data_IF_661112024384
#
_entry.id   IF_661112024384
#
_cell.length_a   1.000
_cell.length_b   1.000
_cell.length_c   1.000
_cell.angle_alpha   90.00
_cell.angle_beta   90.00
_cell.angle_gamma   90.00
#
_symmetry.space_group_name_H-M   'P 1'
#
loop_
_entity.id
_entity.type
_entity.pdbx_description
1 polymer ?
#
# COMPACT_ATOMS: atom_id res chain seq x y z
N UNK A 1 1.42 -13.49 -11.91
CA UNK A 1 0.79 -13.45 -13.74
C UNK A 1 -0.40 -13.96 -13.93
N UNK A 2 -0.71 -15.41 -13.34
CA UNK A 2 -2.22 -15.27 -13.63
C UNK A 2 -3.08 -13.99 -13.54
N UNK A 3 -2.71 -13.42 -12.47
CA UNK A 3 -3.66 -12.17 -11.92
C UNK A 3 -3.72 -11.02 -13.00
N UNK A 4 -2.68 -10.92 -13.85
CA UNK A 4 -2.32 -9.55 -15.05
C UNK A 4 -3.27 -10.22 -16.20
N UNK A 5 -3.19 -11.60 -16.50
CA UNK A 5 -4.09 -12.16 -17.34
C UNK A 5 -5.65 -12.39 -17.25
N UNK A 6 -6.13 -12.07 -16.13
CA UNK A 6 -7.03 -12.04 -15.65
C UNK A 6 -8.08 -10.63 -15.86
N UNK A 7 -6.82 -9.70 -15.41
CA UNK A 7 -7.13 -8.33 -15.63
C UNK A 7 -7.05 -7.85 -16.44
N UNK A 8 -6.40 -8.50 -17.84
CA UNK A 8 -6.25 -8.10 -19.18
C UNK A 8 -5.65 -7.07 -18.87
N UNK A 9 -4.20 -7.31 -18.22
CA UNK A 9 -3.20 -5.96 -18.30
C UNK A 9 -1.86 -5.92 -18.97
N UNK A 10 -1.35 -5.59 -19.34
CA UNK A 10 -0.31 -5.96 -20.00
C UNK A 10 0.97 -5.62 -19.12
N UNK A 11 2.63 -5.51 -20.09
CA UNK A 11 3.49 -4.89 -18.57
C UNK A 11 4.00 -3.50 -18.49
N UNK A 12 3.23 -2.71 -20.00
CA UNK A 12 3.03 -1.77 -19.90
C UNK A 12 2.62 -1.02 -19.06
N UNK A 13 1.01 -1.53 -18.73
CA UNK A 13 0.22 -1.10 -17.63
C UNK A 13 0.67 -1.02 -16.30
N UNK A 14 1.16 -1.74 -15.84
CA UNK A 14 1.64 -2.41 -14.61
C UNK A 14 3.67 -1.71 -13.88
N UNK A 15 3.65 -1.29 -12.95
CA UNK A 15 4.76 -0.81 -12.40
C UNK A 15 4.89 -1.32 -10.96
N UNK A 16 5.96 -2.15 -10.91
CA UNK A 16 6.52 -2.52 -9.88
C UNK A 16 7.19 -1.65 -8.98
N UNK A 17 6.78 -1.98 -7.43
CA UNK A 17 7.69 -1.10 -6.36
C UNK A 17 8.35 -2.23 -5.68
N UNK A 18 9.41 -2.82 -5.88
CA UNK A 18 9.92 -3.76 -5.15
C UNK A 18 10.83 -3.18 -3.91
N UNK A 19 10.29 -4.04 -2.35
CA UNK A 19 10.92 -4.32 -1.47
C UNK A 19 11.14 -5.23 -1.31
N UNK A 20 12.64 -5.55 -1.34
CA UNK A 20 13.79 -6.08 -1.04
C UNK A 20 14.19 -6.92 -2.51
N UNK A 21 15.86 -6.77 -2.93
CA UNK A 21 16.26 -7.64 -4.00
C UNK A 21 16.05 -8.56 -4.88
N UNK A 22 15.54 -9.26 -4.47
CA UNK A 22 15.07 -10.86 -5.36
C UNK A 22 13.69 -10.43 -5.85
N UNK A 23 13.19 -9.82 -5.56
CA UNK A 23 11.67 -9.12 -5.76
C UNK A 23 12.14 -8.39 -7.27
N UNK A 24 12.53 -7.29 -6.80
CA UNK A 24 13.25 -6.27 -7.80
C UNK A 24 14.16 -7.02 -9.07
N UNK A 25 15.01 -8.11 -8.93
CA UNK A 25 15.55 -8.56 -10.23
C UNK A 25 14.94 -10.17 -10.54
N UNK A 26 13.91 -10.30 -10.26
CA UNK A 26 12.71 -11.54 -10.58
C UNK A 26 11.67 -10.75 -11.06
N UNK A 27 11.40 -9.22 -11.37
CA UNK A 27 10.31 -8.63 -12.09
C UNK A 27 11.55 -7.84 -13.36
N UNK A 28 12.82 -7.38 -12.98
CA UNK A 28 13.75 -6.66 -14.20
C UNK A 28 13.74 -7.87 -15.34
N UNK A 29 14.43 -9.14 -14.79
CA UNK A 29 14.63 -10.50 -15.78
C UNK A 29 13.60 -10.25 -16.80
N UNK A 30 12.19 -10.43 -16.23
CA UNK A 30 11.31 -10.71 -16.80
C UNK A 30 10.65 -9.26 -17.48
N UNK A 31 11.29 -7.97 -18.06
CA UNK A 31 11.12 -7.03 -18.88
C UNK A 31 9.92 -6.24 -18.20
N UNK A 32 9.51 -6.14 -16.60
CA UNK A 32 8.59 -5.26 -15.88
C UNK A 32 9.44 -3.86 -15.75
N UNK A 33 8.61 -2.86 -15.82
CA UNK A 33 9.15 -2.14 -14.74
C UNK A 33 9.48 -1.66 -13.55
N UNK A 34 10.16 -2.13 -13.01
CA UNK A 34 10.88 -1.89 -11.70
C UNK A 34 10.83 -0.21 -11.12
N UNK A 35 9.96 0.43 -10.89
CA UNK A 35 9.71 2.29 -10.39
C UNK A 35 11.11 2.65 -9.59
N UNK A 36 10.31 1.73 -8.24
CA UNK A 36 11.50 1.63 -7.09
C UNK A 36 11.64 0.26 -6.65
N UNK A 37 12.81 0.55 -6.01
CA UNK A 37 13.57 -0.93 -5.43
C UNK A 37 14.11 -0.22 -3.72
N UNK A 38 13.57 -1.19 -3.05
CA UNK A 38 14.07 -0.97 -1.92
C UNK A 38 14.73 -2.43 -1.18
N UNK A 39 16.28 -2.08 -1.31
CA UNK A 39 17.35 -3.71 -0.81
C UNK A 39 17.51 -3.56 0.83
N UNK A 40 17.20 -2.76 1.70
CA UNK A 40 17.62 -2.72 3.28
C UNK A 40 16.66 -2.89 3.79
N UNK A 41 15.56 -4.17 3.49
CA UNK A 41 14.27 -4.19 4.38
C UNK A 41 14.82 -5.23 5.77
N UNK A 42 14.66 -4.51 6.96
CA UNK A 42 15.00 -5.03 8.31
C UNK A 42 13.82 -6.40 7.84
N UNK A 43 13.81 -7.22 8.99
CA UNK A 43 13.21 -8.55 9.07
C UNK A 43 11.68 -7.97 9.69
N UNK A 44 11.62 -7.04 10.71
CA UNK A 44 10.97 -6.19 11.23
C UNK A 44 11.01 -5.16 11.05
N UNK A 45 10.15 -4.16 9.75
CA UNK A 45 10.18 -3.31 9.23
C UNK A 45 9.70 -2.07 10.49
N UNK A 46 10.46 -1.19 10.50
CA UNK A 46 10.34 -0.14 11.34
C UNK A 46 9.30 0.53 10.72
N UNK A 47 8.02 1.81 11.23
CA UNK A 47 7.27 2.67 10.76
C UNK A 47 8.25 3.66 9.75
N UNK A 48 9.13 4.13 10.57
CA UNK A 48 10.14 5.14 9.89
C UNK A 48 11.01 4.75 8.46
N UNK A 49 10.67 3.77 8.64
CA UNK A 49 11.42 2.49 7.13
C UNK A 49 10.51 2.66 5.93
N UNK A 50 9.49 2.42 6.21
CA UNK A 50 7.94 2.43 5.70
C UNK A 50 7.52 3.81 4.95
N UNK A 51 7.99 4.93 5.88
CA UNK A 51 7.09 6.03 5.74
C UNK A 51 7.42 7.15 4.45
N UNK A 52 8.44 6.78 4.13
CA UNK A 52 8.93 7.58 2.79
C UNK A 52 8.30 6.60 1.37
N UNK A 53 8.48 5.60 1.58
CA UNK A 53 7.82 4.71 0.08
C UNK A 53 6.19 5.02 0.14
N UNK A 54 5.62 4.94 1.28
CA UNK A 54 3.79 5.15 1.61
C UNK A 54 3.49 6.71 0.90
N UNK A 55 4.76 7.31 1.55
CA UNK A 55 4.65 8.57 1.57
C UNK A 55 4.75 9.33 -0.62
N UNK A 56 5.64 8.32 -1.23
CA UNK A 56 5.83 8.46 -2.18
C UNK A 56 4.81 7.82 -3.42
N UNK A 57 4.07 6.40 -3.01
CA UNK A 57 3.15 5.58 -3.43
C UNK A 57 2.41 6.77 -3.52
N UNK A 58 1.52 7.31 -2.01
CA UNK A 58 0.12 8.49 -1.81
C UNK A 58 -0.04 9.45 -2.80
N UNK A 59 1.38 10.28 -2.90
CA UNK A 59 1.32 11.05 -3.82
C UNK A 59 1.65 10.80 -5.02
N UNK A 60 2.22 10.07 -5.47
CA UNK A 60 2.03 9.42 -7.36
C UNK A 60 0.56 8.82 -7.47
N UNK A 61 -0.67 8.42 -6.66
CA UNK A 61 -1.83 8.25 -6.59
C UNK A 61 -2.56 9.86 -6.67
N UNK A 62 -2.45 10.21 -5.77
CA UNK A 62 -2.91 11.66 -6.00
C UNK A 62 -2.79 12.49 -7.03
N UNK A 63 -1.06 12.81 -7.96
CA UNK A 63 -1.19 13.39 -9.12
C UNK A 63 -1.64 12.20 -10.40
N UNK A 64 -2.81 11.04 -10.12
CA UNK A 64 -2.77 10.45 -11.02
C UNK A 64 -1.89 9.75 -11.99
N UNK A 65 -0.62 9.42 -11.21
CA UNK A 65 -0.22 8.26 -12.13
C UNK A 65 -0.37 6.61 -12.14
N UNK A 66 -1.24 6.70 -11.14
CA UNK A 66 -1.91 5.47 -11.74
C UNK A 66 -2.96 5.34 -10.66
N UNK A 67 -3.95 4.79 -10.68
CA UNK A 67 -5.59 4.50 -10.51
C UNK A 67 -5.98 3.34 -9.21
N UNK A 68 -4.85 2.56 -9.33
CA UNK A 68 -4.99 1.43 -8.20
C UNK A 68 -3.52 0.83 -7.61
N UNK A 69 -3.27 0.23 -6.38
CA UNK A 69 -2.42 -0.16 -5.45
C UNK A 69 -2.72 -1.34 -5.09
N UNK A 70 -2.08 -2.45 -5.69
CA UNK A 70 -2.09 -3.64 -4.58
C UNK A 70 -1.19 -4.10 -4.21
N UNK A 71 -0.76 -4.77 -3.24
CA UNK A 71 0.12 -4.99 -2.52
C UNK A 71 0.17 -6.80 -2.10
N UNK A 72 1.45 -7.27 -2.57
CA UNK A 72 1.32 -8.35 -3.18
C UNK A 72 2.35 -9.15 -1.56
N UNK A 73 1.97 -9.67 -0.50
CA UNK A 73 3.02 -10.28 0.66
C UNK A 73 2.47 -11.61 0.90
N UNK A 74 3.46 -12.20 1.52
CA UNK A 74 3.38 -13.59 2.36
C UNK A 74 2.48 -13.41 3.36
N UNK A 75 1.26 -13.82 3.43
CA UNK A 75 0.33 -14.08 4.89
C UNK A 75 0.72 -14.57 5.72
N UNK A 76 1.39 -15.13 6.96
CA UNK A 76 2.12 -15.57 7.94
C UNK A 76 0.67 -16.11 8.50
N UNK A 77 -0.04 -17.53 7.99
CA UNK A 77 -1.03 -17.78 8.81
C UNK A 77 -0.93 -18.45 9.63
N UNK A 78 0.32 -19.61 9.71
CA UNK A 78 0.94 -20.55 10.64
C UNK A 78 2.42 -20.59 10.11
N UNK A 79 2.99 -21.37 12.00
CA UNK A 79 4.35 -22.26 11.16
C UNK A 79 4.31 -23.19 10.34
N UNK A 80 3.06 -23.41 9.16
CA UNK A 80 3.32 -24.36 8.81
C UNK A 80 2.74 -23.94 7.09
N UNK A 81 1.72 -23.15 7.18
CA UNK A 81 1.29 -22.72 6.65
C UNK A 81 1.63 -20.98 5.81
N UNK A 82 1.96 -20.96 5.01
CA UNK A 82 1.77 -19.29 4.94
C UNK A 82 1.75 -19.48 2.84
N UNK A 83 0.55 -18.44 3.05
CA UNK A 83 -0.04 -18.04 1.60
C UNK A 83 0.86 -16.31 1.22
N UNK A 84 -0.02 -16.90 -0.31
CA UNK A 84 0.71 -15.44 -0.79
C UNK A 84 -0.77 -14.94 -1.04
N UNK A 85 -0.77 -13.39 -0.53
CA UNK A 85 -2.61 -12.84 -0.82
C UNK A 85 -1.51 -11.66 -1.48
N UNK A 86 -2.68 -10.99 -2.73
CA UNK A 86 -2.55 -9.94 -3.27
C UNK A 86 -3.62 -8.79 -2.42
N UNK A 87 -3.44 -7.79 -1.83
CA UNK A 87 -4.49 -7.11 -1.36
C UNK A 87 -4.62 -5.65 -2.25
N UNK A 88 -5.56 -5.08 -2.81
CA UNK A 88 -5.57 -3.58 -3.29
C UNK A 88 -6.35 -2.93 -1.85
N UNK A 89 -5.20 -2.11 -1.67
CA UNK A 89 -4.54 -0.71 -0.70
C UNK A 89 -5.33 -0.02 -1.26
N UNK A 90 -5.64 0.55 -2.85
CA UNK A 90 -5.88 1.91 -3.39
C UNK A 90 -6.94 1.90 -4.43
N UNK A 91 -7.68 1.84 -4.74
CA UNK A 91 -8.67 3.01 -4.11
C UNK A 91 -9.64 1.96 -2.78
N UNK A 92 -9.31 2.63 -1.63
CA UNK A 92 -9.60 1.87 0.04
C UNK A 92 -11.25 1.45 -0.10
N UNK A 93 -11.85 0.61 0.20
CA UNK A 93 -12.96 -0.24 0.07
C UNK A 93 -13.69 0.27 1.40
N UNK A 94 -14.09 1.18 1.84
CA UNK A 94 -15.17 1.37 2.10
C UNK A 94 -16.41 0.29 2.81
N UNK A 95 -16.61 -0.73 2.05
CA UNK A 95 -17.65 -1.62 2.97
C UNK A 95 -17.12 -2.26 4.00
N UNK A 96 -15.83 -3.06 4.15
CA UNK A 96 -14.97 -3.85 4.70
C UNK A 96 -15.25 -2.93 6.38
N UNK A 97 -14.70 -1.80 6.17
CA UNK A 97 -14.85 -0.37 7.83
C UNK A 97 -16.49 -0.79 8.25
N UNK A 98 -17.18 -1.22 7.62
CA UNK A 98 -18.92 -0.70 8.59
C UNK A 98 -19.01 -2.40 9.31
N UNK A 99 -18.40 -3.37 9.36
CA UNK A 99 -18.46 -4.56 9.75
C UNK A 99 -18.77 -4.78 11.01
N UNK A 100 -17.94 -4.01 11.92
CA UNK A 100 -18.04 -3.54 13.51
C UNK A 100 -18.98 -2.79 13.95
N UNK A 101 -20.03 -1.99 12.87
CA UNK A 101 -20.81 -1.18 13.33
C UNK A 101 -22.32 -1.70 14.48
N UNK A 102 -21.40 -1.81 15.56
CA UNK A 102 -22.31 -1.26 16.76
C UNK A 102 -22.37 0.22 16.90
N UNK A 103 -23.68 0.59 16.94
CA UNK A 103 -23.97 2.28 16.50
C UNK A 103 -23.79 2.43 17.83
N UNK A 104 -22.29 3.14 17.64
CA UNK A 104 -22.06 4.07 18.94
C UNK A 104 -22.49 5.45 18.50
N UNK A 105 -23.06 5.98 18.39
CA UNK A 105 -23.73 7.66 18.41
C UNK A 105 -22.78 8.40 19.23
N UNK A 106 -21.71 8.49 18.95
CA UNK A 106 -21.06 9.05 19.78
C UNK A 106 -20.80 10.56 19.38
N UNK A 107 -22.03 11.41 20.14
CA UNK A 107 -21.84 13.20 19.68
C UNK A 107 -20.43 13.76 19.39
N UNK A 108 -19.42 13.58 18.16
CA UNK A 108 -18.09 13.94 18.46
C UNK A 108 -18.28 15.00 18.11
N UNK A 109 -17.60 16.02 19.57
CA UNK A 109 -17.43 17.43 19.45
C UNK A 109 -16.86 17.93 19.15
N UNK A 110 -16.09 17.54 17.41
CA UNK A 110 -15.02 18.14 16.66
C UNK A 110 -14.77 19.63 16.64
N UNK A 111 -13.91 20.07 17.49
CA UNK A 111 -13.29 21.38 17.32
C UNK A 111 -11.60 20.67 17.89
N UNK A 112 -10.77 21.17 16.59
CA UNK A 112 -11.43 21.58 15.02
C UNK A 112 -12.10 21.04 14.18
N UNK A 113 -12.97 21.67 13.19
CA UNK A 113 -13.38 20.95 12.01
C UNK A 113 -12.79 19.55 11.41
N UNK A 114 -13.15 19.24 10.49
CA UNK A 114 -12.62 17.78 10.11
C UNK A 114 -11.58 17.92 9.34
N UNK A 115 -11.65 18.81 8.16
CA UNK A 115 -10.53 19.41 7.23
C UNK A 115 -9.09 19.62 8.09
N UNK A 116 -9.32 20.35 9.18
CA UNK A 116 -7.91 20.85 10.04
C UNK A 116 -6.86 19.82 10.65
N UNK A 117 -8.22 18.72 10.84
CA UNK A 117 -7.20 17.47 11.46
C UNK A 117 -6.70 16.75 10.22
N UNK A 118 -7.57 16.63 9.37
CA UNK A 118 -6.88 15.76 8.16
C UNK A 118 -5.59 16.55 7.52
N UNK A 119 -5.52 17.67 7.10
CA UNK A 119 -4.29 19.02 7.09
C UNK A 119 -3.05 18.21 8.38
N UNK A 120 -3.94 17.84 9.29
CA UNK A 120 -2.43 18.12 10.58
C UNK A 120 -1.71 16.96 10.42
N UNK A 121 -2.98 15.56 10.13
CA UNK A 121 -2.13 14.31 10.46
C UNK A 121 -1.51 13.75 8.98
N UNK A 122 -1.92 14.67 8.16
CA UNK A 122 -1.03 14.04 6.60
C UNK A 122 0.47 15.28 6.32
N UNK A 123 0.41 16.33 7.34
CA UNK A 123 1.38 17.25 7.13
C UNK A 123 2.48 16.97 8.19
N UNK A 124 1.97 16.34 9.31
CA UNK A 124 3.16 16.43 10.68
C UNK A 124 3.14 15.23 11.21
N UNK A 125 3.44 14.05 9.66
CA UNK A 125 4.53 12.81 10.35
C UNK A 125 6.11 13.56 10.53
N UNK A 126 6.69 13.47 11.79
CA UNK A 126 7.93 13.33 11.47
C UNK A 126 8.96 13.14 10.67
N UNK A 127 9.42 13.91 9.89
CA UNK A 127 10.57 12.87 9.25
C UNK A 127 11.71 12.48 10.38
N UNK A 128 11.94 10.85 10.92
CA UNK A 128 12.62 10.27 10.87
C UNK A 128 13.13 9.49 10.27
#
# INVERSE_FOLDING_TARGET
MSELEARNLSKDDVVILAVGGNGADFFKKRGFNVAYEYRGVSDVPDFMEVRDIVRMVTSMYDNEVYDELVIAYQHFASRISNEIEMEQILPVDTTKLNADSNEMSAEYDMNPSPEKIWKRSCLNMPKA
#
